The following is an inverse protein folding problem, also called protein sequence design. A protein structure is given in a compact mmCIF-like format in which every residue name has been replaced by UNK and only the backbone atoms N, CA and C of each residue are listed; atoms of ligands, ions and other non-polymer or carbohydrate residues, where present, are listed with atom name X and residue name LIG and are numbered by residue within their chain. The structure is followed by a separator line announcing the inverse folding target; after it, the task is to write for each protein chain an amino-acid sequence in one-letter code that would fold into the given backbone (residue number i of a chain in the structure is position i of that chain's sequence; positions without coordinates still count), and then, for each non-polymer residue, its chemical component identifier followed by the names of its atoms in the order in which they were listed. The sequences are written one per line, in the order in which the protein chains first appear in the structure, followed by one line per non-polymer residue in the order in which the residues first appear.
data_IF_152994319394
#
_entry.id   IF_152994319394
#
_cell.length_a   1.000
_cell.length_b   1.000
_cell.length_c   1.000
_cell.angle_alpha   90.00
_cell.angle_beta   90.00
_cell.angle_gamma   90.00
#
_symmetry.space_group_name_H-M   'P 1'
#
loop_
_entity.id
_entity.type
_entity.pdbx_description
1 polymer ?
#
# COMPACT_ATOMS: atom_id res chain seq x y z
N UNK A 1 26.02 16.82 15.83
CA UNK A 1 26.74 17.71 14.90
C UNK A 1 25.23 18.61 13.92
N UNK A 2 24.99 17.75 12.94
CA UNK A 2 23.88 18.25 11.94
C UNK A 2 22.93 19.12 12.40
N UNK A 3 22.02 18.57 13.43
CA UNK A 3 21.00 19.62 14.03
C UNK A 3 21.66 21.20 14.26
N UNK A 4 22.83 20.81 15.10
CA UNK A 4 23.10 22.00 15.55
C UNK A 4 23.62 23.45 14.75
N UNK A 5 24.49 22.75 13.24
CA UNK A 5 24.69 23.75 11.69
C UNK A 5 23.21 24.13 11.75
N UNK A 6 21.91 23.68 11.86
CA UNK A 6 20.80 24.73 11.78
C UNK A 6 20.14 25.42 12.51
N UNK A 7 20.18 25.10 13.66
CA UNK A 7 19.44 25.40 15.08
C UNK A 7 20.20 25.54 16.28
N UNK A 8 21.57 25.50 16.22
CA UNK A 8 22.49 26.61 16.95
C UNK A 8 22.68 25.33 18.18
N UNK A 9 23.89 25.75 19.27
CA UNK A 9 24.35 24.63 20.08
C UNK A 9 23.85 24.18 20.84
N UNK A 10 22.36 25.20 21.32
CA UNK A 10 21.03 24.50 22.26
C UNK A 10 20.59 23.11 22.33
N UNK A 11 20.84 22.76 21.08
CA UNK A 11 20.26 21.21 20.44
C UNK A 11 21.14 20.44 21.25
N UNK A 12 22.46 20.60 21.63
CA UNK A 12 22.93 19.71 21.83
C UNK A 12 22.88 19.30 23.49
N UNK A 13 21.93 19.82 24.28
CA UNK A 13 21.94 19.99 25.44
C UNK A 13 20.45 19.38 25.43
N UNK A 14 19.64 18.44 24.94
CA UNK A 14 17.64 17.80 25.16
C UNK A 14 17.81 17.94 26.47
N UNK A 15 16.69 18.14 26.62
CA UNK A 15 16.06 17.04 27.94
C UNK A 15 15.82 15.63 27.85
N UNK A 16 15.32 14.99 26.76
CA UNK A 16 14.90 13.73 26.56
C UNK A 16 15.41 13.39 24.93
N UNK A 17 16.04 11.97 24.52
CA UNK A 17 16.19 11.60 23.01
C UNK A 17 15.61 10.15 23.29
N UNK A 18 14.98 9.94 22.23
CA UNK A 18 14.29 8.89 21.91
C UNK A 18 14.43 8.16 20.43
N UNK A 19 15.05 7.42 20.45
CA UNK A 19 15.21 6.75 18.85
C UNK A 19 14.59 5.04 19.11
N UNK A 20 14.31 4.91 17.74
CA UNK A 20 13.65 3.48 17.34
C UNK A 20 14.19 2.94 16.01
N UNK A 21 14.64 2.14 16.30
CA UNK A 21 15.49 0.79 15.38
C UNK A 21 14.32 0.84 14.95
N UNK A 22 13.87 0.00 13.83
CA UNK A 22 12.52 -0.96 13.12
C UNK A 22 13.36 -1.91 12.38
N UNK A 23 14.88 -1.69 11.87
CA UNK A 23 15.37 -3.09 11.81
C UNK A 23 15.44 -4.01 12.88
N UNK A 24 15.33 -3.65 13.99
CA UNK A 24 15.56 -4.88 15.31
C UNK A 24 13.94 -5.34 15.17
N UNK A 25 12.93 -4.95 15.07
CA UNK A 25 11.64 -5.29 15.23
C UNK A 25 11.69 -6.64 14.08
N UNK A 26 10.91 -7.76 15.02
CA UNK A 26 11.46 -9.21 14.27
C UNK A 26 9.32 -9.09 13.36
N UNK A 27 8.66 -8.63 13.95
CA UNK A 27 7.22 -8.58 13.15
C UNK A 27 7.01 -7.52 12.04
N UNK A 28 8.17 -6.46 12.02
CA UNK A 28 8.63 -5.75 10.92
C UNK A 28 9.51 -5.25 10.96
N UNK A 29 10.48 -5.95 9.93
CA UNK A 29 11.68 -6.13 9.89
C UNK A 29 12.94 -4.70 9.05
N UNK A 30 12.02 -3.78 8.97
CA UNK A 30 11.48 -2.26 8.39
C UNK A 30 10.84 -1.52 8.66
N UNK A 31 11.37 0.25 7.87
CA UNK A 31 10.44 1.22 8.51
C UNK A 31 10.75 2.18 7.17
N UNK A 32 9.80 3.05 6.45
CA UNK A 32 8.25 3.18 6.84
C UNK A 32 7.34 2.51 6.11
N UNK A 33 7.87 1.60 5.01
CA UNK A 33 7.07 0.68 4.00
C UNK A 33 7.86 -0.08 3.28
N UNK A 34 7.10 -1.05 2.67
CA UNK A 34 8.11 -2.49 1.87
C UNK A 34 7.95 -1.14 0.64
N UNK A 35 9.21 -1.47 -0.01
CA UNK A 35 9.72 -0.84 -1.30
C UNK A 35 9.88 -1.58 -2.15
N UNK A 36 9.32 -2.05 -3.53
CA UNK A 36 9.61 -2.72 -4.75
C UNK A 36 10.92 -2.41 -5.69
N UNK A 37 11.95 -3.22 -5.27
CA UNK A 37 12.93 -2.99 -6.11
C UNK A 37 12.99 -2.95 -7.75
N UNK A 38 13.27 -2.36 -8.60
CA UNK A 38 13.55 -1.51 -10.05
C UNK A 38 12.76 -3.15 -11.05
N UNK A 39 12.38 -3.61 -12.03
CA UNK A 39 12.08 -4.47 -12.77
C UNK A 39 10.80 -5.28 -11.59
N UNK A 40 10.08 -4.98 -10.51
CA UNK A 40 9.58 -6.22 -10.22
C UNK A 40 7.88 -5.70 -10.14
N UNK A 41 7.62 -4.68 -10.80
CA UNK A 41 6.20 -4.11 -10.59
C UNK A 41 5.48 -4.87 -10.92
N UNK A 42 5.57 -5.78 -12.53
CA UNK A 42 4.42 -6.50 -12.53
C UNK A 42 4.62 -7.70 -11.48
N UNK A 43 4.97 -8.01 -11.11
CA UNK A 43 4.53 -8.90 -9.77
C UNK A 43 3.85 -8.42 -8.98
N UNK A 44 4.42 -6.81 -8.44
CA UNK A 44 3.58 -6.05 -7.16
C UNK A 44 2.19 -5.92 -7.51
N UNK A 45 1.97 -5.81 -9.14
CA UNK A 45 0.45 -5.40 -9.51
C UNK A 45 -0.68 -6.48 -9.03
N UNK A 46 -0.12 -7.91 -8.48
CA UNK A 46 -1.29 -8.73 -8.48
C UNK A 46 -1.21 -9.03 -6.80
N UNK A 47 -0.52 -8.48 -5.96
CA UNK A 47 -0.70 -8.44 -4.41
C UNK A 47 -2.04 -7.80 -3.78
N UNK A 48 -3.20 -7.79 -4.99
CA UNK A 48 -4.33 -7.67 -4.28
C UNK A 48 -5.28 -8.52 -4.71
N UNK A 49 -4.84 -9.88 -5.73
CA UNK A 49 -5.52 -10.96 -6.15
C UNK A 49 -5.62 -11.90 -4.75
N UNK A 50 -7.07 -12.07 -4.53
CA UNK A 50 -7.17 -13.42 -3.44
C UNK A 50 -6.56 -14.78 -4.03
N UNK A 51 -6.13 -15.46 -3.15
CA UNK A 51 -6.25 -16.93 -3.42
C UNK A 51 -7.29 -17.47 -2.25
N UNK A 52 -8.29 -18.29 -3.05
CA UNK A 52 -9.21 -18.95 -2.61
C UNK A 52 -9.81 -18.08 -1.81
N UNK A 53 -10.10 -18.34 0.02
CA UNK A 53 -10.63 -17.70 0.51
C UNK A 53 -9.47 -16.78 0.97
N UNK A 54 -8.48 -16.51 0.79
CA UNK A 54 -7.58 -15.80 1.50
C UNK A 54 -7.36 -14.08 0.36
N UNK A 55 -7.92 -13.60 1.36
CA UNK A 55 -7.52 -11.93 0.58
C UNK A 55 -6.35 -11.16 1.37
N UNK A 56 -5.74 -10.23 0.63
CA UNK A 56 -4.48 -9.50 1.24
C UNK A 56 -5.05 -8.30 1.49
N UNK A 57 -4.57 -7.56 2.61
CA UNK A 57 -5.14 -6.51 3.01
C UNK A 57 -3.30 -5.94 3.62
N UNK A 58 -3.40 -4.54 4.29
CA UNK A 58 -2.17 -4.41 4.28
C UNK A 58 -1.93 -2.82 3.61
N UNK A 59 -1.26 -2.00 4.10
CA UNK A 59 -0.89 -0.66 3.06
C UNK A 59 -0.55 -0.33 2.14
N UNK A 60 0.65 -1.42 1.41
CA UNK A 60 1.16 -2.19 0.24
C UNK A 60 0.18 -2.55 -0.60
N UNK A 61 -1.08 -3.20 -0.09
CA UNK A 61 -2.10 -3.47 -1.24
C UNK A 61 -3.29 -1.98 -1.18
N UNK A 62 -3.09 -1.30 -0.46
CA UNK A 62 -3.58 -0.21 -0.63
C UNK A 62 -3.90 0.61 -2.41
N UNK A 63 -4.81 1.17 -2.58
CA UNK A 63 -4.68 1.83 -4.07
C UNK A 63 -4.82 2.99 -3.82
N UNK A 64 -5.04 3.76 -2.51
CA UNK A 64 -4.22 5.30 -2.40
C UNK A 64 -4.04 5.44 -1.03
N UNK A 65 -2.69 6.12 -0.90
CA UNK A 65 -1.96 6.32 0.33
C UNK A 65 -1.05 5.31 0.62
N UNK A 66 -0.59 4.60 -0.45
CA UNK A 66 -0.29 3.34 0.08
C UNK A 66 1.26 3.53 0.76
N UNK A 67 1.52 2.80 2.11
CA UNK A 67 2.75 3.59 3.12
C UNK A 67 2.45 4.01 4.13
N UNK A 68 0.73 4.61 4.10
CA UNK A 68 0.71 5.04 5.10
C UNK A 68 -0.78 5.07 6.09
N UNK A 69 -0.78 5.10 7.14
CA UNK A 69 -2.34 4.60 8.04
C UNK A 69 -3.24 4.58 7.21
N UNK A 70 -3.03 5.76 6.48
CA UNK A 70 -5.26 5.81 5.44
C UNK A 70 -5.38 4.77 4.23
N UNK A 71 -3.71 4.40 4.00
CA UNK A 71 -3.42 2.84 3.22
C UNK A 71 -4.38 2.11 4.07
N UNK A 72 -3.33 1.49 4.85
CA UNK A 72 -3.34 0.28 5.78
C UNK A 72 -5.24 0.51 5.75
N UNK A 73 -6.07 1.81 6.71
CA UNK A 73 -7.71 1.61 6.72
C UNK A 73 -8.04 1.27 5.58
N UNK A 74 -8.19 1.47 4.47
CA UNK A 74 -8.43 1.85 3.22
C UNK A 74 -8.62 0.04 2.58
N UNK A 75 -6.94 -0.38 2.75
CA UNK A 75 -6.76 -1.89 2.04
C UNK A 75 -7.71 -3.22 2.92
N UNK A 76 -7.95 -2.43 4.55
CA UNK A 76 -8.55 -3.60 5.41
C UNK A 76 -9.91 -3.32 5.07
N UNK A 77 -10.92 -2.21 5.31
CA UNK A 77 -12.08 -2.12 4.59
C UNK A 77 -12.22 -2.89 2.95
N UNK A 78 -11.64 -2.42 2.41
CA UNK A 78 -11.25 -3.20 0.53
C UNK A 78 -11.28 -4.90 0.93
N UNK A 79 -10.56 -5.15 1.54
CA UNK A 79 -10.32 -6.58 1.78
C UNK A 79 -11.66 -7.21 2.88
N UNK A 80 -11.89 -6.77 3.76
CA UNK A 80 -13.23 -7.07 4.04
C UNK A 80 -14.79 -7.39 3.51
N UNK A 81 -14.73 -6.15 2.64
CA UNK A 81 -15.80 -5.94 1.63
C UNK A 81 -15.79 -7.12 0.60
N UNK A 82 -14.67 -7.38 -0.05
CA UNK A 82 -14.35 -8.13 -1.05
C UNK A 82 -14.26 -9.78 0.04
N UNK A 83 -13.86 -10.18 1.13
CA UNK A 83 -14.97 -11.24 1.82
C UNK A 83 -16.32 -11.25 2.00
N UNK A 84 -16.66 -10.32 2.21
CA UNK A 84 -18.32 -10.34 2.13
C UNK A 84 -19.36 -10.55 0.70
N UNK A 85 -18.48 -9.85 -0.04
CA UNK A 85 -19.16 -10.53 -1.53
C UNK A 85 -18.78 -11.72 -1.65
N UNK A 86 -17.85 -12.04 -1.76
CA UNK A 86 -17.89 -13.89 -1.88
C UNK A 86 -18.62 -14.60 -1.13
N UNK A 87 -19.36 -13.92 0.22
CA UNK A 87 -19.89 -14.87 1.39
C UNK A 87 -21.46 -14.63 0.97
N UNK A 88 -21.75 -13.37 -0.88
CA UNK A 88 -22.81 -13.19 -1.23
C UNK A 88 -23.74 -12.14 -0.10
N UNK A 89 -23.01 -11.32 0.64
CA UNK A 89 -23.81 -11.03 1.80
C UNK A 89 -24.51 -9.54 1.10
N UNK A 90 -25.85 -9.42 1.63
CA UNK A 90 -26.34 -8.37 1.46
C UNK A 90 -25.83 -6.88 1.62
N UNK A 91 -25.12 -6.84 2.79
CA UNK A 91 -24.98 -5.90 3.04
C UNK A 91 -23.41 -4.77 2.59
N UNK A 92 -23.06 -5.56 1.30
CA UNK A 92 -22.24 -5.11 0.72
C UNK A 92 -22.67 -4.41 -0.98
N UNK A 93 -22.26 -3.30 -1.60
CA UNK A 93 -22.98 -2.69 -2.38
C UNK A 93 -21.35 -2.35 -4.05
N UNK A 94 -21.83 -1.67 -4.70
CA UNK A 94 -21.17 -1.31 -5.74
C UNK A 94 -19.70 -0.28 -5.20
N UNK A 95 -20.56 0.67 -4.38
CA UNK A 95 -19.63 1.66 -3.52
C UNK A 95 -18.31 1.02 -3.07
N UNK A 96 -18.81 -0.28 -2.06
CA UNK A 96 -18.04 -0.91 -1.47
C UNK A 96 -16.84 -1.56 -2.14
N UNK A 97 -17.41 -1.81 -3.53
CA UNK A 97 -15.79 -2.47 -4.13
C UNK A 97 -15.65 -1.80 -4.66
N UNK A 98 -15.66 -0.17 -5.10
CA UNK A 98 -15.06 0.44 -5.89
C UNK A 98 -13.06 0.38 -5.61
N UNK A 99 -12.71 0.24 -6.43
CA UNK A 99 -10.85 0.29 -6.58
C UNK A 99 -10.88 -1.39 -5.88
N UNK A 100 -11.59 -2.06 -5.97
CA UNK A 100 -11.61 -3.88 -5.21
C UNK A 100 -11.27 -4.63 -6.76
N UNK A 101 -10.80 -5.71 -6.89
CA UNK A 101 -10.35 -6.70 -7.76
C UNK A 101 -12.05 -7.14 -8.02
N UNK A 102 -13.14 -7.00 -7.45
CA UNK A 102 -14.66 -6.79 -7.83
C UNK A 102 -15.31 -6.05 -8.44
N UNK A 103 -14.56 -4.77 -8.85
CA UNK A 103 -14.52 -3.13 -9.19
C UNK A 103 -15.22 -4.07 -10.70
N UNK A 104 -16.27 -3.96 -11.25
CA UNK A 104 -17.04 -3.97 -12.75
C UNK A 104 -15.58 -3.20 -13.55
N UNK A 105 -14.83 -2.14 -13.10
CA UNK A 105 -13.98 -1.51 -13.92
C UNK A 105 -12.20 -1.44 -14.01
N UNK A 106 -12.31 -2.73 -12.68
CA UNK A 106 -10.90 -3.19 -12.33
C UNK A 106 -10.85 -3.93 -13.81
N UNK A 107 -9.23 -3.59 -14.35
CA UNK A 107 -8.16 -4.51 -15.21
C UNK A 107 -7.46 -5.26 -14.32
N UNK A 108 -7.36 -6.14 -14.73
CA UNK A 108 -6.31 -6.94 -13.94
C UNK A 108 -4.91 -7.01 -14.87
N UNK A 109 -3.78 -7.10 -14.57
CA UNK A 109 -2.52 -7.02 -14.97
C UNK A 109 -2.55 -7.60 -16.30
N UNK A 110 -3.10 -8.88 -16.58
CA UNK A 110 -2.86 -9.51 -17.71
C UNK A 110 -3.54 -9.02 -18.65
N UNK A 111 -4.57 -8.31 -18.64
CA UNK A 111 -5.34 -7.04 -19.07
C UNK A 111 -5.07 -5.59 -19.89
N UNK A 112 -3.74 -5.61 -19.09
CA UNK A 112 -3.31 -4.11 -19.38
C UNK A 112 -2.82 -4.04 -20.61
N UNK A 113 -3.27 -2.80 -21.11
CA UNK A 113 -2.38 -2.26 -22.37
C UNK A 113 -1.18 -2.10 -22.32
N UNK A 114 0.29 -3.11 -22.48
CA UNK A 114 1.72 -2.51 -22.27
C UNK A 114 2.24 -1.76 -23.81
N UNK A 115 1.04 -1.99 -25.02
CA UNK A 115 1.74 -0.86 -26.13
C UNK A 115 1.37 0.50 -25.64
N UNK A 116 2.72 0.62 -25.44
CA UNK A 116 3.28 2.16 -25.50
C UNK A 116 2.23 3.10 -26.53
N UNK A 117 1.57 3.47 -26.60
CA UNK A 117 1.07 3.79 -28.12
C UNK A 117 2.09 5.00 -28.75
N UNK A 118 2.41 4.82 -29.54
CA UNK A 118 3.45 5.45 -30.27
C UNK A 118 2.58 6.74 -30.97
N UNK A 119 1.73 7.49 -30.06
CA UNK A 119 0.67 8.28 -30.85
C UNK A 119 0.79 9.35 -29.95
N UNK A 120 2.07 10.07 -29.32
CA UNK A 120 2.36 11.47 -29.39
C UNK A 120 3.71 11.81 -30.23
N UNK A 121 3.85 11.89 -31.53
CA UNK A 121 3.52 13.09 -32.03
C UNK A 121 4.34 14.14 -31.94
N UNK A 122 5.32 13.94 -32.64
CA UNK A 122 6.27 15.41 -32.84
C UNK A 122 5.92 16.46 -33.38
#
# INVERSE_FOLDING_TARGET
MDLARYFGDEVLHPIDYIDKDWHEEPFSPGCPVAVIPAGNMGAFAHIREPFSLIHFAGTESATLWTGYMSGAVQSGLRAAHEILHNFKSKHVNAQHLKDSIYDPKYKRPQDWDFTYSSKSKL
#
